data_IF_382291510250
#
_entry.id   IF_382291510250
#
_cell.length_a   1.000
_cell.length_b   1.000
_cell.length_c   1.000
_cell.angle_alpha   90.00
_cell.angle_beta   90.00
_cell.angle_gamma   90.00
#
_symmetry.space_group_name_H-M   'P 1'
#
loop_
_entity.id
_entity.type
_entity.pdbx_description
1 polymer ?
#
# COMPACT_ATOMS: atom_id res chain seq x y z
N UNK A 1 74.35 -34.97 -38.55
CA UNK A 1 74.53 -34.79 -36.87
C UNK A 1 74.58 -33.48 -36.13
N UNK A 2 73.04 -33.31 -35.56
CA UNK A 2 72.79 -32.52 -34.94
C UNK A 2 72.34 -30.96 -35.76
N UNK A 3 71.80 -30.25 -35.92
CA UNK A 3 70.80 -28.60 -35.13
C UNK A 3 69.49 -28.15 -35.45
N UNK A 4 69.11 -27.80 -35.14
CA UNK A 4 68.16 -26.64 -34.62
C UNK A 4 66.78 -26.27 -35.26
N UNK A 5 65.78 -25.80 -35.01
CA UNK A 5 64.86 -25.03 -33.84
C UNK A 5 63.40 -25.12 -34.55
N UNK A 6 62.63 -25.72 -33.65
CA UNK A 6 61.29 -24.72 -32.73
C UNK A 6 60.11 -24.10 -34.01
N UNK A 7 58.92 -24.41 -33.22
CA UNK A 7 57.32 -23.81 -33.20
C UNK A 7 56.97 -23.99 -34.56
N UNK A 8 55.59 -24.21 -34.69
CA UNK A 8 54.58 -23.74 -34.28
C UNK A 8 53.15 -24.80 -34.23
N UNK A 9 52.27 -24.97 -33.15
CA UNK A 9 50.92 -25.52 -33.50
C UNK A 9 50.37 -24.09 -32.74
N UNK A 10 48.70 -24.80 -33.66
CA UNK A 10 47.64 -23.95 -32.53
C UNK A 10 46.96 -22.39 -33.41
N UNK A 11 46.73 -22.87 -34.28
CA UNK A 11 45.91 -21.60 -34.68
C UNK A 11 44.18 -21.66 -35.14
N UNK A 12 43.80 -22.03 -34.86
CA UNK A 12 42.06 -22.49 -35.45
C UNK A 12 40.35 -22.73 -34.87
N UNK A 13 40.62 -23.20 -33.33
CA UNK A 13 39.76 -22.94 -32.39
C UNK A 13 38.89 -21.75 -31.60
N UNK A 14 40.18 -21.14 -31.72
CA UNK A 14 40.15 -19.88 -30.45
C UNK A 14 38.68 -18.91 -31.88
N UNK A 15 38.94 -18.97 -33.02
CA UNK A 15 38.02 -17.74 -33.49
C UNK A 15 36.72 -18.10 -33.36
N UNK A 16 36.14 -19.45 -32.93
CA UNK A 16 34.73 -19.92 -33.51
C UNK A 16 34.13 -19.35 -31.54
N UNK A 17 35.10 -18.93 -30.88
CA UNK A 17 34.66 -19.23 -29.32
C UNK A 17 34.27 -17.41 -29.05
N UNK A 18 34.73 -17.30 -29.64
CA UNK A 18 34.92 -15.23 -29.38
C UNK A 18 33.40 -14.72 -29.64
N UNK A 19 32.15 -15.39 -30.62
CA UNK A 19 30.76 -14.79 -30.59
C UNK A 19 29.93 -15.58 -29.22
N UNK A 20 30.22 -16.25 -28.79
CA UNK A 20 29.50 -17.06 -27.17
C UNK A 20 30.29 -16.56 -26.20
N UNK A 21 31.19 -15.77 -26.21
CA UNK A 21 31.58 -15.42 -24.80
C UNK A 21 30.97 -13.88 -24.83
N UNK A 22 30.95 -13.28 -26.59
CA UNK A 22 30.24 -11.92 -26.28
C UNK A 22 28.72 -12.18 -25.87
N UNK A 23 27.88 -13.12 -26.18
CA UNK A 23 26.67 -13.09 -25.91
C UNK A 23 26.32 -13.27 -24.74
N UNK A 24 27.04 -14.16 -23.57
CA UNK A 24 27.33 -14.20 -22.76
C UNK A 24 27.43 -13.05 -21.55
N UNK A 25 28.51 -11.95 -22.40
CA UNK A 25 28.87 -11.20 -21.12
C UNK A 25 28.43 -9.59 -21.15
N UNK A 26 27.52 -9.87 -22.44
CA UNK A 26 26.35 -8.23 -22.63
C UNK A 26 25.44 -8.28 -21.45
N UNK A 27 24.97 -8.54 -21.00
CA UNK A 27 23.64 -8.64 -19.83
C UNK A 27 24.35 -8.28 -18.93
N UNK A 28 25.76 -8.49 -18.53
CA UNK A 28 26.50 -7.83 -17.64
C UNK A 28 27.31 -6.37 -17.57
N UNK A 29 26.92 -6.20 -19.13
CA UNK A 29 27.21 -4.47 -19.56
C UNK A 29 26.24 -4.06 -19.30
N UNK A 30 25.16 -3.94 -19.97
CA UNK A 30 23.52 -3.38 -20.00
C UNK A 30 23.02 -3.13 -18.69
N UNK A 31 23.45 -4.06 -17.18
CA UNK A 31 23.86 -3.90 -16.05
C UNK A 31 24.43 -2.73 -15.52
N UNK A 32 25.30 -2.17 -16.15
CA UNK A 32 26.05 -0.96 -15.99
C UNK A 32 25.54 0.32 -15.95
N UNK A 33 24.91 0.36 -17.33
CA UNK A 33 24.30 1.57 -18.19
C UNK A 33 23.58 1.50 -18.13
N UNK A 34 22.51 0.46 -17.20
CA UNK A 34 21.04 0.69 -16.79
C UNK A 34 21.19 1.97 -15.47
N UNK A 35 21.58 2.88 -15.51
CA UNK A 35 20.87 3.73 -14.01
C UNK A 35 19.45 2.78 -13.48
N UNK A 36 19.80 2.55 -12.43
CA UNK A 36 18.36 1.81 -12.04
C UNK A 36 17.30 2.66 -12.60
N UNK A 37 15.97 2.12 -13.44
CA UNK A 37 15.01 3.39 -13.72
C UNK A 37 14.59 3.14 -12.38
N UNK A 38 14.88 4.93 -11.85
CA UNK A 38 14.05 4.96 -10.63
C UNK A 38 12.64 5.24 -10.74
N UNK A 39 11.99 3.70 -10.74
CA UNK A 39 10.72 3.25 -9.88
C UNK A 39 11.26 4.63 -8.69
N UNK A 40 10.71 5.86 -8.59
CA UNK A 40 10.52 6.51 -7.30
C UNK A 40 9.34 5.33 -6.62
N UNK A 41 9.88 4.59 -5.86
CA UNK A 41 9.25 4.03 -4.72
C UNK A 41 8.88 4.78 -4.31
N UNK A 42 7.84 5.17 -4.12
CA UNK A 42 7.39 6.29 -3.56
C UNK A 42 6.34 4.72 -2.52
N UNK A 43 7.92 4.68 -1.25
CA UNK A 43 7.25 3.60 -0.56
C UNK A 43 5.70 4.02 0.20
N UNK A 44 5.07 3.07 -0.40
CA UNK A 44 3.16 2.99 -0.49
C UNK A 44 3.17 1.82 1.30
N UNK A 45 2.54 2.94 2.08
CA UNK A 45 1.81 1.58 3.34
C UNK A 45 0.61 1.39 2.69
N UNK A 46 0.62 -0.12 3.44
CA UNK A 46 -1.09 -0.72 2.95
C UNK A 46 -1.43 -0.95 4.45
N UNK A 47 -2.97 -1.31 4.81
CA UNK A 47 -3.50 -1.33 5.87
C UNK A 47 -4.64 -2.35 5.60
N UNK A 48 -5.32 -3.20 6.19
CA UNK A 48 -6.54 -3.68 6.17
C UNK A 48 -7.40 -4.30 7.74
N UNK A 49 -8.40 -4.02 7.68
CA UNK A 49 -9.58 -3.87 7.94
C UNK A 49 -10.90 -4.37 7.93
N UNK A 50 -11.60 -4.46 9.20
CA UNK A 50 -12.71 -5.17 8.78
C UNK A 50 -14.31 -4.72 9.53
N UNK A 51 -15.34 -4.38 8.54
CA UNK A 51 -16.54 -3.86 9.14
C UNK A 51 -17.54 -4.32 9.10
N UNK A 52 -18.52 -4.16 10.09
CA UNK A 52 -19.81 -4.62 9.96
C UNK A 52 -20.63 -4.48 8.61
N UNK A 53 -20.16 -3.15 7.94
CA UNK A 53 -21.17 -2.52 7.23
C UNK A 53 -21.01 -3.39 6.10
N UNK A 54 -22.34 -2.97 5.36
CA UNK A 54 -22.35 -3.59 3.62
C UNK A 54 -21.57 -2.90 2.91
N UNK A 55 -21.29 -3.64 1.56
CA UNK A 55 -20.01 -3.13 0.73
C UNK A 55 -20.49 -1.59 0.27
N UNK A 56 -21.94 -1.11 -0.32
CA UNK A 56 -22.09 0.20 -0.39
C UNK A 56 -22.05 1.24 0.82
N UNK A 57 -22.02 0.98 1.40
CA UNK A 57 -22.62 1.44 2.89
C UNK A 57 -21.03 1.71 3.45
N UNK A 58 -19.91 0.62 3.29
CA UNK A 58 -18.67 1.29 3.51
C UNK A 58 -18.10 1.72 2.59
N UNK A 59 -18.18 1.67 1.44
CA UNK A 59 -17.68 2.83 0.23
C UNK A 59 -18.15 4.06 0.59
N UNK A 60 -19.35 4.32 0.39
CA UNK A 60 -19.68 5.82 0.65
C UNK A 60 -19.66 6.20 1.84
N UNK A 61 -19.18 5.85 3.44
CA UNK A 61 -18.70 5.91 4.38
C UNK A 61 -17.16 6.38 4.54
N UNK A 62 -16.42 5.74 3.33
CA UNK A 62 -15.13 5.63 3.26
C UNK A 62 -14.88 7.10 2.36
N UNK A 63 -16.01 7.20 1.36
CA UNK A 63 -16.15 8.46 0.78
C UNK A 63 -15.84 10.00 1.35
N UNK A 64 -17.31 9.81 2.02
CA UNK A 64 -17.57 10.50 3.07
C UNK A 64 -16.38 11.25 4.20
N UNK A 65 -15.66 10.10 4.44
CA UNK A 65 -14.66 10.03 5.84
C UNK A 65 -13.44 11.19 4.96
N UNK A 66 -13.02 10.49 3.75
CA UNK A 66 -11.85 11.14 3.02
C UNK A 66 -12.13 12.89 2.42
N UNK A 67 -13.21 12.92 2.25
CA UNK A 67 -13.96 14.43 2.07
C UNK A 67 -14.26 15.20 3.21
N UNK A 68 -13.97 14.90 4.30
CA UNK A 68 -13.86 15.30 5.29
C UNK A 68 -12.63 15.78 6.20
N UNK A 69 -11.85 15.15 5.22
CA UNK A 69 -10.34 15.34 5.63
C UNK A 69 -9.94 16.99 4.72
N UNK A 70 -10.72 17.42 3.98
CA UNK A 70 -10.26 18.77 3.31
C UNK A 70 -10.87 19.89 4.39
N UNK A 71 -12.05 19.28 5.03
CA UNK A 71 -12.52 20.82 5.75
C UNK A 71 -11.83 20.55 7.12
N UNK A 72 -10.99 19.98 7.74
CA UNK A 72 -10.53 20.01 8.97
C UNK A 72 -8.87 20.60 9.11
N UNK A 73 -8.36 20.50 8.33
CA UNK A 73 -6.85 21.31 8.08
C UNK A 73 -6.79 22.61 7.91
N UNK A 74 -8.12 23.10 7.01
CA UNK A 74 -7.96 24.44 6.47
C UNK A 74 -9.05 25.66 8.02
N UNK A 75 -9.43 24.88 8.87
CA UNK A 75 -9.53 26.09 9.78
C UNK A 75 -8.41 25.71 10.88
N UNK A 76 -7.23 26.03 10.45
CA UNK A 76 -6.71 26.95 11.42
C UNK A 76 -6.89 28.49 11.85
N UNK A 77 -7.11 29.17 12.89
CA UNK A 77 -7.68 30.00 12.68
C UNK A 77 -6.81 31.19 12.46
N UNK A 78 -6.35 31.49 11.03
CA UNK A 78 -5.71 32.94 11.07
C UNK A 78 -5.88 34.26 11.88
N UNK A 79 -5.05 34.33 13.04
CA UNK A 79 -4.97 36.06 13.56
C UNK A 79 -5.88 37.14 12.84
N UNK A 80 -6.57 37.61 13.89
CA UNK A 80 -7.39 38.50 13.59
C UNK A 80 -7.60 39.97 12.78
N UNK A 81 -6.47 40.02 11.95
CA UNK A 81 -6.32 40.73 11.10
C UNK A 81 -6.33 40.36 9.50
N UNK A 82 -7.12 39.76 8.65
CA UNK A 82 -6.92 39.66 7.34
C UNK A 82 -7.89 40.08 6.53
N UNK A 83 -7.99 41.51 6.35
CA UNK A 83 -9.02 41.94 5.57
C UNK A 83 -9.14 41.73 4.04
N UNK A 84 -7.90 41.19 3.24
CA UNK A 84 -7.69 41.07 2.13
C UNK A 84 -7.40 39.44 1.75
N UNK A 85 -8.17 38.88 0.81
CA UNK A 85 -8.10 37.53 -1.07
C UNK A 85 -8.96 36.53 0.27
N UNK A 86 -10.31 36.29 -0.14
CA UNK A 86 -10.65 34.89 -0.39
C UNK A 86 -10.37 34.26 -1.38
N UNK A 87 -9.02 33.73 -1.47
CA UNK A 87 -8.69 32.63 -2.46
C UNK A 87 -9.26 31.07 -1.58
N UNK A 88 -10.42 30.47 -2.24
CA UNK A 88 -10.64 29.25 -1.99
C UNK A 88 -9.44 28.39 -2.16
N UNK A 89 -9.34 28.02 -1.07
CA UNK A 89 -8.36 26.72 -1.01
C UNK A 89 -8.05 25.91 -2.00
N UNK A 90 -7.37 25.16 -2.91
CA UNK A 90 -7.26 24.33 -4.46
C UNK A 90 -8.22 23.00 -3.08
N UNK A 91 -9.34 22.71 -3.76
CA UNK A 91 -9.74 21.47 -3.60
C UNK A 91 -8.51 20.09 -3.34
N UNK A 92 -8.97 19.53 -2.25
CA UNK A 92 -8.13 18.88 -1.17
C UNK A 92 -8.02 17.42 -1.55
N UNK A 93 -7.68 16.05 -2.17
CA UNK A 93 -8.30 15.01 -2.00
C UNK A 93 -9.44 14.58 -3.25
N UNK A 94 -8.48 15.04 -4.84
CA UNK A 94 -10.02 15.02 -5.74
C UNK A 94 -9.97 12.91 -6.36
N UNK A 95 -11.39 12.72 -6.62
CA UNK A 95 -11.50 10.90 -7.07
C UNK A 95 -10.71 11.06 -8.44
N UNK A 96 -9.64 10.51 -8.25
CA UNK A 96 -9.14 9.79 -9.59
C UNK A 96 -9.50 9.03 -10.14
N UNK A 97 -10.43 8.06 -9.44
CA UNK A 97 -11.08 6.89 -10.16
C UNK A 97 -12.07 5.90 -9.05
N UNK A 98 -13.19 6.18 -9.84
CA UNK A 98 -14.35 5.50 -8.90
C UNK A 98 -14.75 3.87 -9.55
N UNK A 99 -14.72 2.82 -9.28
CA UNK A 99 -15.70 1.32 -9.68
C UNK A 99 -16.26 1.38 -8.09
N UNK A 100 -17.61 1.72 -8.01
CA UNK A 100 -18.52 1.29 -7.22
C UNK A 100 -19.05 0.30 -7.23
N UNK A 101 -19.22 -0.37 -5.86
CA UNK A 101 -19.05 -0.57 -4.78
C UNK A 101 -17.59 -0.83 -4.29
N UNK A 102 -16.47 -1.28 -5.58
CA UNK A 102 -15.33 -1.87 -4.94
C UNK A 102 -13.93 -1.08 -4.97
N UNK A 103 -13.88 -0.11 -5.29
CA UNK A 103 -12.74 0.58 -5.63
C UNK A 103 -12.78 2.46 -6.02
N UNK A 104 -12.21 2.97 -5.06
CA UNK A 104 -12.19 4.38 -4.65
C UNK A 104 -10.51 4.94 -5.16
N UNK A 105 -10.28 5.83 -5.32
CA UNK A 105 -8.88 6.33 -5.58
C UNK A 105 -9.27 7.93 -5.50
N UNK A 106 -8.23 8.39 -4.32
CA UNK A 106 -7.95 9.62 -4.22
C UNK A 106 -7.12 10.34 -4.45
N UNK A 107 -6.91 11.94 -5.18
CA UNK A 107 -4.98 12.30 -5.38
C UNK A 107 -4.84 13.40 -4.58
N UNK A 108 -3.84 13.81 -3.94
CA UNK A 108 -4.01 15.19 -3.31
C UNK A 108 -2.67 15.37 -3.76
N UNK A 109 -2.32 16.54 -3.86
CA UNK A 109 -1.11 17.42 -4.58
C UNK A 109 -0.29 17.43 -3.62
N UNK A 110 0.12 17.37 -2.39
CA UNK A 110 0.98 17.45 -1.23
C UNK A 110 0.87 16.19 -0.48
N UNK A 111 -0.26 15.42 -0.23
CA UNK A 111 -0.12 13.64 0.32
C UNK A 111 -0.45 13.09 -0.19
N UNK A 112 -0.38 12.56 -1.50
CA UNK A 112 -0.22 11.58 -2.36
C UNK A 112 -1.85 11.10 -2.85
N UNK A 113 -1.31 9.82 -3.15
CA UNK A 113 -2.36 9.27 -3.61
C UNK A 113 -2.63 8.04 -2.47
N UNK A 114 -4.48 7.85 -2.03
CA UNK A 114 -4.59 6.38 -1.58
C UNK A 114 -5.72 6.19 -2.16
N UNK A 115 -5.45 5.06 -2.38
CA UNK A 115 -6.87 3.99 -2.89
C UNK A 115 -7.26 3.06 -1.68
N UNK A 116 -8.77 2.48 -2.12
CA UNK A 116 -9.41 1.88 -1.76
C UNK A 116 -10.26 0.74 -1.95
N UNK A 117 -10.16 -0.53 -1.86
CA UNK A 117 -10.28 -1.69 -2.07
C UNK A 117 -11.22 -2.50 -1.35
N UNK A 118 -12.65 -2.67 -1.57
CA UNK A 118 -13.52 -3.15 -0.94
C UNK A 118 -13.94 -4.60 -1.47
N UNK A 119 -13.88 -5.71 -0.27
CA UNK A 119 -14.30 -7.08 -0.37
C UNK A 119 -15.42 -7.14 0.82
N UNK A 120 -16.34 -7.85 -0.19
CA UNK A 120 -17.59 -8.38 0.55
C UNK A 120 -17.01 -9.62 1.63
N UNK A 121 -17.31 -9.71 2.58
CA UNK A 121 -17.11 -11.00 3.34
C UNK A 121 -18.17 -11.50 4.30
N UNK A 122 -17.68 -13.04 4.18
CA UNK A 122 -19.14 -13.84 4.84
C UNK A 122 -18.98 -14.13 6.40
N UNK A 123 -20.02 -14.22 7.18
CA UNK A 123 -21.40 -14.14 6.87
C UNK A 123 -22.01 -12.91 6.67
N UNK A 124 -21.17 -11.86 6.33
CA UNK A 124 -21.36 -10.39 6.13
C UNK A 124 -20.20 -9.85 6.81
N UNK A 125 -20.34 -8.27 6.16
CA UNK A 125 -19.55 -7.17 6.61
C UNK A 125 -18.60 -6.98 5.34
N UNK A 126 -17.60 -6.26 5.09
CA UNK A 126 -16.67 -5.62 3.79
C UNK A 126 -15.19 -5.40 4.53
N UNK A 127 -14.52 -5.94 4.23
CA UNK A 127 -12.64 -5.88 4.17
C UNK A 127 -12.41 -4.44 3.31
N UNK A 128 -11.87 -3.55 4.19
CA UNK A 128 -11.47 -2.50 3.29
C UNK A 128 -10.01 -3.03 3.17
N UNK A 129 -9.20 -2.85 2.21
CA UNK A 129 -7.71 -2.95 2.13
C UNK A 129 -7.45 -1.35 1.38
N UNK A 130 -6.39 -0.57 2.04
CA UNK A 130 -6.11 0.77 1.67
C UNK A 130 -4.36 0.86 1.36
N UNK A 131 -3.95 1.42 0.28
CA UNK A 131 -2.83 1.64 0.01
C UNK A 131 -2.75 2.81 -0.16
N UNK A 132 -1.71 3.52 0.74
CA UNK A 132 -1.41 5.06 0.92
C UNK A 132 0.24 5.25 1.25
N UNK A 133 0.15 6.79 0.87
CA UNK A 133 1.56 7.58 1.42
C UNK A 133 1.99 7.31 2.65
N UNK A 134 3.33 7.10 3.52
CA UNK A 134 3.07 7.41 4.87
C UNK A 134 2.71 8.19 5.39
N UNK A 135 2.76 9.58 4.77
CA UNK A 135 1.98 10.95 5.62
C UNK A 135 0.90 10.59 5.67
N UNK A 136 -0.12 9.60 5.41
CA UNK A 136 -1.36 9.76 5.70
C UNK A 136 -1.87 8.37 6.66
N UNK A 137 -0.70 8.25 7.55
CA UNK A 137 -0.97 7.29 8.41
C UNK A 137 -1.97 7.52 9.39
N UNK A 138 -1.07 8.65 10.26
CA UNK A 138 -2.38 9.39 11.16
C UNK A 138 -3.67 9.20 10.84
N UNK A 139 -4.22 9.82 9.71
CA UNK A 139 -5.32 9.98 9.06
C UNK A 139 -6.36 8.50 8.65
N UNK A 140 -5.18 7.89 8.00
CA UNK A 140 -6.08 6.38 7.59
C UNK A 140 -6.42 5.74 9.04
N UNK A 141 -5.36 5.61 10.20
CA UNK A 141 -5.38 5.11 11.58
C UNK A 141 -7.05 5.32 12.48
N UNK A 142 -7.08 7.12 12.01
CA UNK A 142 -8.13 7.57 12.53
C UNK A 142 -9.48 7.24 12.05
N UNK A 143 -9.16 7.31 10.75
CA UNK A 143 -10.43 6.68 10.30
C UNK A 143 -10.53 5.31 10.30
N UNK A 144 -9.88 4.62 10.39
CA UNK A 144 -9.90 3.06 10.57
C UNK A 144 -10.85 3.01 12.29
N UNK A 145 -9.90 3.57 13.28
CA UNK A 145 -10.45 3.89 14.58
C UNK A 145 -12.34 4.13 14.48
N UNK A 146 -12.82 4.88 13.30
CA UNK A 146 -14.70 5.11 13.65
C UNK A 146 -15.06 4.79 12.93
N UNK A 147 -14.61 3.26 11.97
CA UNK A 147 -15.58 2.17 11.53
C UNK A 147 -15.82 0.84 12.82
N UNK A 148 -17.07 0.20 12.88
CA UNK A 148 -17.33 -0.70 13.67
C UNK A 148 -16.78 -1.94 13.40
N UNK A 149 -15.96 -2.46 13.94
CA UNK A 149 -14.94 -3.64 13.94
C UNK A 149 -15.71 -4.65 13.78
N UNK A 150 -15.88 -5.56 12.52
CA UNK A 150 -16.08 -7.11 13.11
C UNK A 150 -15.26 -7.59 12.72
N UNK A 151 -14.84 -8.71 13.89
CA UNK A 151 -13.78 -9.54 13.23
C UNK A 151 -14.55 -11.16 12.43
N UNK A 152 -14.15 -11.31 10.96
CA UNK A 152 -14.34 -12.40 10.92
C UNK A 152 -14.03 -13.55 11.78
N UNK A 153 -15.40 -14.75 11.77
CA UNK A 153 -15.88 -15.58 13.07
C UNK A 153 -14.33 -16.65 12.50
N UNK A 154 -13.94 -17.11 11.43
CA UNK A 154 -12.82 -17.70 10.68
C UNK A 154 -10.64 -17.22 11.70
N UNK A 155 -11.20 -16.42 11.77
CA UNK A 155 -10.15 -15.21 12.59
C UNK A 155 -9.52 -16.17 13.80
N UNK A 156 -10.75 -16.20 14.59
CA UNK A 156 -10.53 -16.17 16.30
C UNK A 156 -10.96 -17.18 16.88
N UNK A 157 -10.22 -17.40 17.83
CA UNK A 157 -11.04 -18.94 18.59
C UNK A 157 -11.82 -18.15 19.82
N UNK A 158 -13.02 -18.84 19.99
CA UNK A 158 -14.05 -18.64 20.25
C UNK A 158 -13.67 -18.51 21.94
N UNK A 159 -14.10 -17.49 22.57
CA UNK A 159 -14.13 -17.36 24.13
C UNK A 159 -14.86 -18.27 24.82
N UNK A 160 -14.15 -19.09 25.82
CA UNK A 160 -14.88 -19.96 27.06
C UNK A 160 -15.75 -19.81 27.43
N UNK A 161 -15.77 -18.78 27.67
CA UNK A 161 -17.05 -18.05 28.61
C UNK A 161 -18.27 -17.38 27.48
N UNK A 162 -17.90 -16.78 26.42
CA UNK A 162 -19.15 -16.15 25.78
C UNK A 162 -19.49 -16.77 24.66
N UNK A 163 -18.43 -17.32 23.92
CA UNK A 163 -18.46 -18.13 22.58
C UNK A 163 -18.51 -17.07 21.75
N UNK A 164 -17.68 -15.88 21.56
CA UNK A 164 -17.43 -14.93 20.57
C UNK A 164 -15.87 -15.12 20.41
N UNK A 165 -15.92 -14.87 18.67
CA UNK A 165 -14.13 -14.92 18.45
C UNK A 165 -13.65 -13.96 19.17
N UNK A 166 -12.44 -14.56 19.52
CA UNK A 166 -11.29 -13.40 19.89
C UNK A 166 -10.08 -14.26 19.21
N UNK A 167 -8.96 -13.12 18.77
CA UNK A 167 -7.73 -12.90 18.07
C UNK A 167 -6.93 -13.60 19.27
N UNK A 168 -5.70 -14.73 18.94
CA UNK A 168 -4.87 -15.02 19.86
C UNK A 168 -3.94 -14.26 20.87
N UNK A 169 -4.05 -12.55 20.59
CA UNK A 169 -2.83 -11.97 21.15
C UNK A 169 -3.71 -11.35 22.32
N UNK A 170 -5.17 -11.59 22.56
CA UNK A 170 -5.92 -10.90 23.67
C UNK A 170 -5.63 -11.49 24.83
N UNK A 171 -5.25 -10.70 25.96
CA UNK A 171 -5.00 -11.75 27.37
C UNK A 171 -6.42 -11.67 28.00
N UNK A 172 -7.22 -11.04 27.76
CA UNK A 172 -8.80 -11.01 28.42
C UNK A 172 -9.89 -10.67 27.13
N UNK A 173 -10.89 -10.75 27.01
CA UNK A 173 -11.75 -11.33 26.24
C UNK A 173 -12.38 -9.72 26.05
N UNK A 174 -12.52 -8.93 25.00
CA UNK A 174 -13.00 -8.14 24.67
C UNK A 174 -14.69 -7.82 24.83
N UNK A 175 -15.23 -9.16 24.87
CA UNK A 175 -16.13 -8.78 24.79
C UNK A 175 -16.91 -9.27 25.86
N UNK A 176 -16.68 -9.86 26.62
CA UNK A 176 -16.72 -10.25 28.35
C UNK A 176 -15.89 -10.44 29.55
N UNK A 177 -14.90 -9.69 29.15
CA UNK A 177 -13.79 -9.62 30.59
C UNK A 177 -13.23 -10.53 30.77
N UNK A 178 -13.35 -12.12 30.42
CA UNK A 178 -13.30 -13.41 30.54
C UNK A 178 -11.29 -13.39 30.51
N UNK A 179 -11.14 -14.21 31.55
CA UNK A 179 -9.02 -13.97 31.24
C UNK A 179 -9.48 -15.21 29.88
N UNK A 180 -8.28 -14.71 29.07
CA UNK A 180 -8.10 -15.73 28.11
C UNK A 180 -6.62 -16.28 28.17
N UNK A 181 -5.80 -16.49 29.23
CA UNK A 181 -4.45 -16.85 29.59
C UNK A 181 -4.10 -16.12 30.97
#
# INVERSE_FOLDING_TARGET
MFENIILQAGGSSLILLLPLLICCMLPLLTRLFQKPVSSSLATTETDVWFTSYRIDEAFEAVKNHVFSWRTREEVKPSSKFSIFKNKTPPERFITSESIPPRLIKFSDPIEGNVTFEFTETEPGGTAIRVNYYPILKDKIQRMRASFPLKIPFTAGLPCSACGKPVLPDFKVCPFCGEKLK
#
